data_IF_209742804111
#
_entry.id   IF_209742804111
#
_cell.length_a   1.000
_cell.length_b   1.000
_cell.length_c   1.000
_cell.angle_alpha   90.00
_cell.angle_beta   90.00
_cell.angle_gamma   90.00
#
_symmetry.space_group_name_H-M   'P 1'
#
loop_
_entity.id
_entity.type
_entity.pdbx_description
1 polymer ?
#
# COMPACT_ATOMS: atom_id res chain seq x y z
N UNK A 1 1.10 6.48 22.52
CA UNK A 1 1.93 6.13 21.36
C UNK A 1 0.71 7.19 20.02
N UNK A 2 0.86 7.94 19.56
CA UNK A 2 -0.13 8.61 18.38
C UNK A 2 -0.66 7.68 17.91
N UNK A 3 -1.48 7.84 17.67
CA UNK A 3 -2.37 6.95 16.27
C UNK A 3 -2.45 7.61 14.87
N UNK A 4 -1.38 8.55 14.91
CA UNK A 4 -0.51 9.15 13.47
C UNK A 4 -0.22 8.08 12.63
N UNK A 5 -0.34 6.55 13.04
CA UNK A 5 0.47 5.29 11.91
C UNK A 5 -0.82 5.59 11.30
N UNK A 6 -2.28 5.42 11.44
CA UNK A 6 -3.54 5.31 11.03
C UNK A 6 -3.15 6.17 9.49
N UNK A 7 -2.56 7.31 9.09
CA UNK A 7 -2.57 8.62 8.26
C UNK A 7 -1.40 8.62 7.62
N UNK A 8 -0.78 8.14 8.13
CA UNK A 8 0.90 8.62 7.40
C UNK A 8 1.12 7.20 6.68
N UNK A 9 1.38 7.36 5.21
CA UNK A 9 1.82 5.66 4.23
C UNK A 9 2.95 5.51 4.88
N UNK A 10 3.19 4.37 5.09
CA UNK A 10 4.08 3.15 5.84
C UNK A 10 3.84 2.82 7.14
N UNK A 11 3.77 4.01 7.87
CA UNK A 11 3.24 4.07 9.21
C UNK A 11 2.67 2.61 9.66
N UNK A 12 1.99 2.60 9.13
CA UNK A 12 0.99 0.84 9.47
C UNK A 12 1.48 0.05 9.24
N UNK A 13 2.20 -0.29 7.90
CA UNK A 13 3.31 -1.28 7.78
C UNK A 13 3.81 -1.91 8.57
N UNK A 14 4.63 -0.51 9.11
CA UNK A 14 5.79 -1.14 10.27
C UNK A 14 5.07 -0.99 11.69
N UNK A 15 4.01 -0.25 11.82
CA UNK A 15 3.89 -0.53 13.33
C UNK A 15 2.90 -1.95 13.58
N UNK A 16 2.44 -2.34 11.98
CA UNK A 16 1.58 -3.51 12.31
C UNK A 16 2.18 -4.76 12.08
N UNK A 17 3.34 -4.65 11.00
CA UNK A 17 4.17 -5.97 10.26
C UNK A 17 5.59 -5.89 10.56
N UNK A 18 6.12 -4.62 10.41
CA UNK A 18 7.69 -5.03 10.22
C UNK A 18 7.99 -4.48 12.26
N UNK A 19 7.59 -4.92 12.88
CA UNK A 19 8.06 -4.29 14.50
C UNK A 19 9.26 -4.95 14.91
N UNK A 20 9.84 -5.56 13.82
CA UNK A 20 11.35 -5.92 14.26
C UNK A 20 12.61 -5.37 13.22
N UNK A 21 13.36 -5.28 13.39
CA UNK A 21 14.70 -4.93 12.22
C UNK A 21 15.02 -6.01 11.47
N UNK A 22 14.93 -7.30 12.08
CA UNK A 22 15.23 -8.30 10.24
C UNK A 22 14.02 -7.79 9.99
N UNK A 23 12.53 -7.86 10.15
CA UNK A 23 11.47 -7.88 9.18
C UNK A 23 11.90 -6.61 8.45
N UNK A 24 12.10 -5.47 9.09
CA UNK A 24 12.51 -4.34 8.23
C UNK A 24 13.56 -4.56 7.30
N UNK A 25 14.46 -4.85 7.52
CA UNK A 25 15.73 -5.31 6.77
C UNK A 25 15.28 -6.33 5.34
N UNK A 26 14.66 -7.06 5.76
CA UNK A 26 14.13 -8.38 4.86
C UNK A 26 12.87 -7.49 3.76
N UNK A 27 11.80 -6.68 4.05
CA UNK A 27 10.85 -5.80 3.74
C UNK A 27 12.02 -4.85 2.65
N UNK A 28 12.77 -4.68 2.60
CA UNK A 28 13.87 -3.20 1.96
C UNK A 28 14.43 -4.51 1.16
N UNK A 29 15.20 -5.42 0.91
CA UNK A 29 15.84 -6.73 0.58
C UNK A 29 14.87 -7.19 -0.22
N UNK A 30 13.79 -7.40 0.00
CA UNK A 30 12.74 -8.78 -1.16
C UNK A 30 12.24 -7.45 -1.48
N UNK A 31 11.80 -6.35 -1.25
CA UNK A 31 10.41 -5.84 -1.71
C UNK A 31 11.26 -4.13 -2.06
N UNK A 32 11.83 -3.20 -1.58
CA UNK A 32 12.22 -1.78 -1.72
C UNK A 32 13.50 -2.12 -3.36
N UNK A 33 14.06 -3.08 -2.98
CA UNK A 33 15.59 -2.93 -3.87
C UNK A 33 15.19 -3.41 -5.01
N UNK A 34 14.65 -4.61 -4.86
CA UNK A 34 14.03 -4.81 -6.11
C UNK A 34 12.91 -4.35 -6.84
N UNK A 35 12.24 -3.79 -6.16
CA UNK A 35 10.92 -2.64 -7.51
C UNK A 35 11.67 -1.32 -7.52
N UNK A 36 12.80 -1.16 -7.14
CA UNK A 36 13.54 0.17 -7.49
C UNK A 36 14.38 -0.04 -8.93
N UNK A 37 15.08 -1.40 -8.65
CA UNK A 37 16.08 -1.85 -9.58
C UNK A 37 15.08 -2.00 -10.82
N UNK A 38 14.39 -2.98 -11.01
CA UNK A 38 13.66 -3.35 -12.37
C UNK A 38 12.87 -2.11 -12.66
N UNK A 39 12.67 -0.82 -12.16
CA UNK A 39 11.99 0.54 -12.72
C UNK A 39 13.22 1.29 -13.67
N UNK A 40 14.26 1.12 -12.87
CA UNK A 40 15.39 2.04 -13.24
C UNK A 40 16.10 0.93 -14.54
N UNK A 41 16.28 0.13 -14.16
CA UNK A 41 16.79 -0.91 -15.08
C UNK A 41 15.78 -0.61 -16.55
N UNK A 42 14.17 -1.06 -16.66
CA UNK A 42 13.45 -0.91 -17.48
C UNK A 42 13.95 0.55 -18.34
N UNK A 43 14.11 1.93 -17.59
CA UNK A 43 14.11 3.15 -17.99
C UNK A 43 15.38 2.95 -18.68
N UNK A 44 16.47 2.26 -18.52
CA UNK A 44 17.56 2.20 -19.18
C UNK A 44 18.59 3.44 -18.60
N UNK A 45 17.73 4.10 -17.91
CA UNK A 45 18.69 5.24 -17.15
C UNK A 45 18.47 5.26 -15.84
N UNK A 46 19.50 5.37 -14.64
CA UNK A 46 20.03 5.71 -13.41
C UNK A 46 20.06 7.26 -13.12
N UNK A 47 18.65 7.93 -12.89
CA UNK A 47 18.96 9.59 -12.98
C UNK A 47 18.45 9.37 -11.21
N UNK A 48 18.74 10.71 -11.07
CA UNK A 48 17.94 10.88 -9.66
C UNK A 48 16.53 11.33 -9.33
N UNK A 49 16.17 11.79 -11.03
CA UNK A 49 14.61 12.39 -10.72
C UNK A 49 13.62 10.60 -11.07
N UNK A 50 14.21 9.76 -11.91
CA UNK A 50 13.77 8.49 -11.67
C UNK A 50 13.92 7.84 -10.49
N UNK A 51 15.00 7.56 -9.58
CA UNK A 51 15.23 6.98 -8.92
C UNK A 51 14.06 7.75 -7.55
N UNK A 52 13.57 9.20 -7.76
CA UNK A 52 12.75 10.23 -6.29
C UNK A 52 11.52 9.57 -7.18
N UNK A 53 11.30 9.24 -8.43
CA UNK A 53 9.78 9.21 -9.19
C UNK A 53 9.17 7.97 -8.61
N UNK A 54 9.86 6.82 -8.56
CA UNK A 54 10.44 4.80 -8.20
C UNK A 54 9.82 4.84 -6.81
N UNK A 55 10.23 5.54 -5.43
CA UNK A 55 10.08 6.04 -4.35
C UNK A 55 8.67 6.33 -4.37
N UNK A 56 8.49 7.54 -4.76
CA UNK A 56 6.87 8.33 -4.98
C UNK A 56 5.86 7.29 -5.09
N UNK A 57 6.23 6.54 -6.36
CA UNK A 57 5.20 5.42 -6.47
C UNK A 57 5.54 4.53 -5.57
N UNK A 58 6.19 4.03 -5.18
CA UNK A 58 6.17 3.00 -3.96
C UNK A 58 4.85 3.39 -2.60
N UNK A 59 5.16 4.66 -2.25
CA UNK A 59 4.68 6.07 -1.69
C UNK A 59 3.39 5.61 -1.90
N UNK A 60 3.12 6.09 -3.27
CA UNK A 60 1.62 6.38 -3.60
C UNK A 60 1.26 4.38 -3.67
N UNK A 61 1.63 3.15 -3.85
CA UNK A 61 1.44 2.05 -3.81
C UNK A 61 0.92 1.65 -2.14
N UNK A 62 1.77 2.19 -1.46
CA UNK A 62 1.60 1.58 -0.04
C UNK A 62 0.44 2.70 0.71
N UNK A 63 0.39 3.47 0.60
CA UNK A 63 -0.74 4.05 1.11
C UNK A 63 -2.14 3.38 0.45
N UNK A 64 -2.54 3.02 -0.25
CA UNK A 64 -3.79 2.16 -0.48
C UNK A 64 -3.90 0.80 -0.13
N UNK A 65 -2.63 -0.02 -0.08
CA UNK A 65 -2.08 -1.41 0.53
C UNK A 65 -2.63 -1.18 1.97
N UNK A 66 -1.47 -0.01 2.82
CA UNK A 66 -2.59 0.24 4.01
C UNK A 66 -3.69 0.27 4.23
N UNK A 67 -4.40 1.12 3.27
CA UNK A 67 -5.85 1.18 3.20
C UNK A 67 -6.29 -0.43 3.65
N UNK A 68 -6.51 -0.90 2.49
CA UNK A 68 -6.48 -2.65 2.82
C UNK A 68 -6.36 -3.23 4.01
N UNK A 69 -5.01 -3.19 4.59
CA UNK A 69 -4.67 -3.42 5.77
C UNK A 69 -5.12 -3.05 7.03
N UNK A 70 -5.85 -1.69 6.99
CA UNK A 70 -6.27 -1.36 8.15
C UNK A 70 -7.70 -1.69 7.79
N UNK A 71 -8.56 -2.19 7.31
CA UNK A 71 -9.62 -2.57 7.16
C UNK A 71 -9.71 -4.19 7.56
N UNK A 72 -8.70 -4.93 6.97
CA UNK A 72 -8.31 -6.19 7.29
C UNK A 72 -8.16 -6.25 8.78
N UNK A 73 -7.32 -6.05 9.35
CA UNK A 73 -7.10 -5.66 10.85
C UNK A 73 -8.10 -5.19 11.97
N UNK A 74 -8.65 -4.45 10.79
CA UNK A 74 -10.08 -3.76 11.95
C UNK A 74 -11.46 -4.21 12.16
N UNK A 75 -11.95 -4.52 10.55
CA UNK A 75 -13.07 -4.87 10.60
C UNK A 75 -13.12 -6.06 10.04
N UNK A 76 -12.18 -7.06 9.11
CA UNK A 76 -12.60 -8.30 8.53
C UNK A 76 -11.90 -9.27 10.08
N UNK A 77 -11.03 -9.30 10.53
CA UNK A 77 -10.66 -9.72 12.07
C UNK A 77 -11.93 -9.79 12.83
N UNK A 78 -12.77 -9.00 13.07
CA UNK A 78 -13.98 -9.80 13.69
C UNK A 78 -14.86 -10.52 13.25
N UNK A 79 -14.74 -11.36 12.19
CA UNK A 79 -15.55 -12.42 11.54
C UNK A 79 -15.03 -13.22 11.57
N UNK A 80 -13.64 -13.05 12.08
CA UNK A 80 -12.49 -14.88 12.05
C UNK A 80 -12.87 -15.21 13.38
N UNK A 81 -12.54 -17.09 13.25
CA UNK A 81 -12.64 -17.51 14.58
C UNK A 81 -11.74 -17.32 15.26
N UNK A 82 -10.53 -17.06 14.27
CA UNK A 82 -9.17 -17.22 15.73
C UNK A 82 -8.17 -16.00 14.91
N UNK A 83 -8.77 -14.95 15.06
CA UNK A 83 -8.52 -13.92 14.99
C UNK A 83 -6.92 -13.51 15.26
N UNK A 84 -5.75 -13.05 14.16
CA UNK A 84 -4.88 -12.82 14.41
C UNK A 84 -4.57 -11.10 14.86
N UNK A 85 -5.04 -10.77 16.36
CA UNK A 85 -4.65 -9.71 16.75
C UNK A 85 -3.47 -8.60 16.47
N UNK A 86 -3.72 -7.31 15.78
CA UNK A 86 -2.19 -6.79 15.37
C UNK A 86 -2.50 -5.84 15.74
N UNK A 87 -3.39 -4.91 16.48
CA UNK A 87 -3.66 -3.68 17.41
C UNK A 87 -4.33 -4.41 18.83
N UNK A 88 -3.31 -3.21 19.75
CA UNK A 88 -4.08 -3.21 20.96
C UNK A 88 -5.73 -2.56 20.86
N UNK A 89 -6.20 -2.98 22.01
CA UNK A 89 -7.84 -2.35 22.33
C UNK A 89 -7.65 -1.13 22.00
N UNK A 90 -7.25 -0.10 22.21
CA UNK A 90 -7.18 1.15 22.51
C UNK A 90 -6.91 2.15 21.44
N UNK A 91 -5.66 1.07 20.17
CA UNK A 91 -5.73 1.36 19.13
C UNK A 91 -7.28 1.05 17.84
N UNK A 92 -7.95 -0.24 18.00
CA UNK A 92 -9.21 -0.51 17.99
C UNK A 92 -10.37 0.41 18.37
N UNK A 93 -10.41 0.89 19.54
CA UNK A 93 -11.15 2.30 20.16
C UNK A 93 -11.16 3.64 19.30
N UNK A 94 -10.29 3.56 19.54
CA UNK A 94 -9.45 4.69 18.65
C UNK A 94 -10.07 5.06 17.38
N UNK A 95 -9.77 3.54 16.10
CA UNK A 95 -9.80 3.58 15.14
C UNK A 95 -11.29 3.01 14.86
N UNK A 96 -12.34 3.00 15.71
CA UNK A 96 -13.78 2.83 15.65
C UNK A 96 -14.41 4.33 15.34
N UNK A 97 -13.71 5.50 16.42
CA UNK A 97 -14.37 6.50 16.67
C UNK A 97 -13.90 7.52 15.05
N UNK A 98 -12.67 7.06 14.59
CA UNK A 98 -12.24 8.11 13.73
C UNK A 98 -12.02 7.26 12.24
N UNK A 99 -12.89 6.33 12.30
CA UNK A 99 -12.39 5.24 11.12
C UNK A 99 -13.17 6.06 9.33
N UNK A 100 -13.96 7.22 9.63
CA UNK A 100 -14.44 7.56 8.52
C UNK A 100 -13.15 9.10 8.14
N UNK A 101 -12.22 9.71 9.37
CA UNK A 101 -11.36 10.81 8.99
C UNK A 101 -10.37 9.77 8.85
N UNK A 102 -10.27 8.50 9.23
CA UNK A 102 -9.10 7.64 8.59
C UNK A 102 -8.94 7.64 7.03
N UNK A 103 -9.70 7.02 6.84
CA UNK A 103 -10.18 6.58 5.38
C UNK A 103 -10.51 7.95 4.44
N UNK A 104 -10.75 8.87 4.84
CA UNK A 104 -10.79 10.83 4.41
C UNK A 104 -9.66 10.56 3.72
N UNK A 105 -8.61 10.95 5.40
CA UNK A 105 -7.05 11.46 4.54
C UNK A 105 -6.48 10.44 3.74
N UNK A 106 -6.59 8.96 4.31
CA UNK A 106 -6.15 8.08 3.01
C UNK A 106 -6.34 8.58 1.75
N UNK A 107 -7.05 8.64 1.57
CA UNK A 107 -7.79 9.13 -0.04
C UNK A 107 -7.58 9.91 -0.44
N UNK A 108 -7.61 11.18 0.18
CA UNK A 108 -6.73 12.62 -0.06
C UNK A 108 -5.30 12.56 0.05
N UNK A 109 -4.93 12.10 1.12
CA UNK A 109 -3.62 11.59 0.48
C UNK A 109 -3.14 10.74 -0.82
N UNK A 110 -3.89 9.60 -1.00
CA UNK A 110 -3.50 9.10 -2.69
C UNK A 110 -3.86 10.00 -4.19
N UNK A 111 -5.29 10.95 -3.56
CA UNK A 111 -5.40 11.85 -4.41
C UNK A 111 -4.40 12.74 -4.82
N UNK A 112 -3.88 13.59 -3.70
CA UNK A 112 -2.57 14.12 -3.69
C UNK A 112 -1.30 13.67 -4.40
N UNK A 113 -1.00 12.54 -3.99
CA UNK A 113 0.20 11.81 -4.60
C UNK A 113 -0.23 11.31 -5.78
N UNK A 114 -1.02 10.87 -6.29
CA UNK A 114 -1.21 11.11 -7.77
C UNK A 114 -1.05 11.94 -8.35
N UNK A 115 -1.82 12.90 -7.96
CA UNK A 115 -1.23 14.20 -8.53
C UNK A 115 0.20 14.42 -8.91
N UNK A 116 0.52 14.49 -7.85
CA UNK A 116 2.24 15.06 -7.94
C UNK A 116 3.01 14.03 -9.02
N UNK A 117 2.43 12.63 -9.01
CA UNK A 117 2.81 11.37 -9.70
C UNK A 117 2.72 11.59 -11.36
N UNK A 118 1.56 12.34 -11.51
CA UNK A 118 1.69 12.26 -12.79
C UNK A 118 2.04 14.19 -13.16
N UNK A 119 2.30 14.72 -12.52
CA UNK A 119 2.80 16.07 -12.96
C UNK A 119 4.32 15.68 -12.99
N UNK A 120 5.35 15.01 -12.01
CA UNK A 120 6.62 14.56 -11.77
C UNK A 120 6.80 13.61 -13.70
N UNK A 121 5.86 12.26 -13.29
CA UNK A 121 5.96 11.52 -14.44
C UNK A 121 6.30 12.08 -15.88
N UNK A 122 7.34 11.53 -16.77
CA UNK A 122 7.28 12.03 -18.47
C UNK A 122 6.42 10.49 -18.99
N UNK A 123 6.46 9.83 -18.16
CA UNK A 123 6.39 8.33 -19.00
C UNK A 123 5.02 7.99 -19.52
N UNK A 124 4.83 7.36 -20.40
CA UNK A 124 3.71 7.26 -21.33
C UNK A 124 2.80 5.88 -20.16
N UNK A 125 3.41 5.23 -19.67
CA UNK A 125 2.73 4.19 -18.90
C UNK A 125 2.18 4.70 -17.46
N UNK A 126 2.56 5.92 -17.20
CA UNK A 126 1.68 6.59 -16.05
C UNK A 126 0.26 6.78 -15.88
N UNK A 127 -0.31 6.74 -17.12
CA UNK A 127 -2.06 6.48 -16.71
C UNK A 127 -2.28 5.09 -16.40
N UNK A 128 -1.83 3.84 -16.61
CA UNK A 128 -1.70 2.63 -16.44
C UNK A 128 -1.32 2.24 -15.35
N UNK A 129 -0.34 3.01 -14.72
CA UNK A 129 0.33 2.95 -13.15
C UNK A 129 -0.76 3.53 -12.17
N UNK A 130 -1.36 4.74 -12.28
CA UNK A 130 -2.51 5.52 -11.59
C UNK A 130 -3.86 4.43 -11.61
N UNK A 131 -4.32 4.00 -12.80
CA UNK A 131 -5.25 2.78 -12.66
C UNK A 131 -5.00 1.41 -11.96
N UNK A 132 -4.25 1.26 -11.92
CA UNK A 132 -3.70 -0.19 -11.24
C UNK A 132 -3.52 0.08 -9.83
N UNK A 133 -2.72 1.09 -9.48
CA UNK A 133 -2.85 1.62 -7.94
C UNK A 133 -4.07 1.76 -7.62
N UNK A 134 -5.09 2.62 -8.08
CA UNK A 134 -6.47 2.88 -7.72
C UNK A 134 -7.54 1.86 -7.32
N UNK A 135 -7.10 0.61 -8.28
CA UNK A 135 -7.27 -0.85 -8.08
C UNK A 135 -7.37 -1.82 -7.25
N UNK A 136 -6.07 -1.17 -5.92
CA UNK A 136 -6.15 -1.76 -4.72
C UNK A 136 -7.34 -1.48 -4.00
N UNK A 137 -7.65 -0.42 -3.99
CA UNK A 137 -9.11 -0.03 -3.20
C UNK A 137 -10.35 -1.00 -3.28
N UNK A 138 -10.37 -1.27 -4.87
CA UNK A 138 -11.80 -2.05 -5.34
C UNK A 138 -11.23 -3.43 -5.06
N UNK A 139 -9.75 -3.85 -5.12
CA UNK A 139 -9.29 -5.23 -4.39
C UNK A 139 -10.16 -5.72 -3.76
N UNK A 140 -9.20 -4.55 -2.43
CA UNK A 140 -9.20 -5.02 -1.07
C UNK A 140 -10.70 -4.97 -0.48
N UNK A 141 -11.42 -4.22 -0.73
CA UNK A 141 -13.13 -3.80 -0.73
C UNK A 141 -13.68 -5.36 -1.05
N UNK A 142 -13.07 -5.69 -1.95
CA UNK A 142 -13.83 -7.42 -2.07
C UNK A 142 -12.99 -8.25 -1.80
N UNK A 143 -11.97 -8.32 -1.68
CA UNK A 143 -10.62 -9.27 -0.86
C UNK A 143 -11.39 -9.80 0.63
N UNK A 144 -11.87 -8.48 1.09
CA UNK A 144 -11.60 -8.52 2.95
C UNK A 144 -13.16 -9.12 2.86
N UNK A 145 -13.94 -9.06 1.70
CA UNK A 145 -15.47 -9.44 2.02
C UNK A 145 -15.60 -11.06 2.18
N UNK A 146 -14.68 -11.61 0.54
CA UNK A 146 -14.83 -12.79 0.36
C UNK A 146 -13.93 -14.22 1.22
N UNK A 147 -14.17 -15.03 1.25
CA UNK A 147 -13.90 -16.34 1.78
C UNK A 147 -14.14 -17.22 0.89
N UNK A 148 -13.59 -17.61 0.13
CA UNK A 148 -13.86 -18.44 -0.91
C UNK A 148 -12.21 -18.44 -1.79
N UNK A 149 -12.15 -19.47 -2.87
CA UNK A 149 -11.26 -19.82 -3.84
C UNK A 149 -10.63 -18.17 -4.17
N UNK A 150 -11.93 -17.30 -4.47
CA UNK A 150 -11.48 -16.04 -5.14
C UNK A 150 -10.53 -15.45 -4.33
N UNK A 151 -10.33 -15.47 -3.15
CA UNK A 151 -9.46 -14.58 -1.96
C UNK A 151 -8.14 -14.81 -2.34
N UNK A 152 -7.84 -16.04 -2.91
CA UNK A 152 -6.35 -16.36 -3.51
C UNK A 152 -6.00 -15.72 -4.81
N UNK A 153 -7.51 -15.82 -5.86
CA UNK A 153 -7.03 -14.65 -7.21
C UNK A 153 -6.18 -13.22 -6.55
N UNK A 154 -7.71 -13.08 -6.18
CA UNK A 154 -7.68 -11.14 -5.34
C UNK A 154 -6.46 -11.25 -4.63
N UNK A 155 -5.87 -11.93 -3.93
CA UNK A 155 -4.36 -11.81 -3.23
C UNK A 155 -3.42 -11.68 -4.10
N UNK A 156 -3.20 -12.55 -5.07
CA UNK A 156 -1.91 -12.68 -6.23
C UNK A 156 -2.53 -11.37 -7.23
N UNK A 157 -3.77 -10.94 -7.63
CA UNK A 157 -3.45 -9.37 -8.35
C UNK A 157 -2.91 -8.33 -7.27
N UNK A 158 -3.24 -8.39 -6.12
CA UNK A 158 -2.80 -7.39 -5.02
C UNK A 158 -1.07 -7.43 -5.02
N UNK A 159 -1.02 -9.04 -5.24
CA UNK A 159 0.78 -8.63 -4.56
C UNK A 159 1.60 -8.50 -6.39
N UNK A 160 0.93 -8.68 -7.43
CA UNK A 160 1.46 -8.62 -9.06
C UNK A 160 1.57 -6.63 -9.01
N UNK A 161 0.49 -5.68 -8.24
CA UNK A 161 0.33 -4.63 -8.37
C UNK A 161 1.27 -3.96 -7.81
N UNK A 162 1.68 -4.71 -6.58
CA UNK A 162 2.60 -4.19 -5.51
C UNK A 162 3.77 -4.55 -6.16
N UNK A 163 4.29 -5.42 -6.26
CA UNK A 163 5.88 -5.84 -7.30
C UNK A 163 6.07 -5.23 -8.42
N UNK A 164 4.86 -5.67 -9.08
CA UNK A 164 4.79 -5.19 -11.04
C UNK A 164 3.94 -3.93 -11.36
N UNK A 165 3.39 -3.34 -9.98
CA UNK A 165 3.41 -2.17 -10.67
C UNK A 165 3.81 -1.05 -11.17
N UNK A 166 4.72 -0.80 -10.40
CA UNK A 166 5.95 0.14 -11.63
C UNK A 166 6.31 -0.02 -12.63
N UNK A 167 6.61 -1.28 -12.86
CA UNK A 167 6.75 -1.44 -14.44
C UNK A 167 5.73 -1.32 -15.21
N UNK A 168 4.42 -0.87 -15.12
CA UNK A 168 3.59 -0.44 -15.68
C UNK A 168 3.92 1.16 -16.26
N UNK A 169 4.76 1.93 -16.08
CA UNK A 169 5.24 3.16 -16.54
C UNK A 169 6.23 2.67 -17.90
N UNK A 170 6.78 1.32 -17.81
CA UNK A 170 7.69 1.73 -19.01
C UNK A 170 7.27 0.29 -20.25
#
# INVERSE_FOLDING_TARGET
>A
MDNLFFYLPFSYTYVSRLKSHSKLISWVIIYVIPTIYLAIFLQGTLSVPNFLLALLGIVLIYNFYETGYIQNDTETVKRELNPTMRLSENQQAYYETHKKIIYGVRLLTGVFLSFVFVRLSPLSGTLPFIVAVWSILLIYAVYNKVRNKLTLTLHALLVIIRFCGLQLLF
#
